data_IF_232927896846
#
_entry.id   IF_232927896846
#
_cell.length_a   1.000
_cell.length_b   1.000
_cell.length_c   1.000
_cell.angle_alpha   90.00
_cell.angle_beta   90.00
_cell.angle_gamma   90.00
#
_symmetry.space_group_name_H-M   'P 1'
#
loop_
_entity.id
_entity.type
_entity.pdbx_description
1 polymer ?
#
# COMPACT_ATOMS: atom_id res chain seq x y z
N UNK A 1 -29.28 22.37 12.03
CA UNK A 1 -27.90 22.38 11.87
C UNK A 1 -27.82 20.80 11.21
N UNK A 2 -27.56 21.15 9.70
CA UNK A 2 -28.02 19.65 8.91
C UNK A 2 -26.57 18.82 9.24
N UNK A 3 -26.94 17.51 9.35
CA UNK A 3 -26.24 16.43 8.93
C UNK A 3 -25.43 16.38 7.65
N UNK A 4 -23.83 17.07 7.51
CA UNK A 4 -23.55 16.85 6.28
C UNK A 4 -23.57 15.21 5.56
N UNK A 5 -24.23 14.43 4.96
CA UNK A 5 -24.60 13.22 4.27
C UNK A 5 -22.96 13.73 3.24
N UNK A 6 -21.81 13.63 3.22
CA UNK A 6 -21.24 13.60 2.51
C UNK A 6 -21.01 12.16 1.85
N UNK A 7 -22.33 12.39 0.21
CA UNK A 7 -22.35 11.05 -0.24
C UNK A 7 -20.92 10.96 -0.96
N UNK A 8 -19.99 9.80 -0.51
CA UNK A 8 -18.85 8.99 -0.85
C UNK A 8 -19.53 8.64 -2.21
N UNK A 9 -18.75 9.06 -3.44
CA UNK A 9 -19.23 8.29 -4.42
C UNK A 9 -18.59 6.97 -4.49
N UNK A 10 -18.97 5.53 -4.95
CA UNK A 10 -18.01 4.74 -4.69
C UNK A 10 -16.85 4.90 -5.36
N UNK A 11 -15.85 5.55 -4.65
CA UNK A 11 -14.40 5.57 -4.70
C UNK A 11 -14.14 4.14 -5.58
N UNK A 12 -13.78 4.13 -6.63
CA UNK A 12 -13.25 3.03 -7.45
C UNK A 12 -11.74 2.61 -7.09
N UNK A 13 -11.88 1.42 -6.24
CA UNK A 13 -10.92 0.87 -5.28
C UNK A 13 -9.65 0.72 -6.20
N UNK A 14 -9.04 1.68 -6.32
CA UNK A 14 -7.73 1.72 -7.62
C UNK A 14 -6.98 0.32 -6.63
N UNK A 15 -6.59 0.07 -5.68
CA UNK A 15 -6.21 -0.93 -4.81
C UNK A 15 -6.79 -2.78 -5.98
N UNK A 16 -8.19 -2.75 -5.44
CA UNK A 16 -9.05 -3.86 -5.99
C UNK A 16 -8.95 -3.97 -7.22
N UNK A 17 -8.78 -2.90 -8.17
CA UNK A 17 -8.66 -3.08 -9.49
C UNK A 17 -6.72 -3.58 -9.52
N UNK A 18 -5.89 -2.88 -8.71
CA UNK A 18 -4.63 -3.41 -9.42
C UNK A 18 -4.55 -4.43 -8.46
N UNK A 19 -4.87 -4.73 -7.94
CA UNK A 19 -4.73 -6.69 -7.30
C UNK A 19 -5.63 -7.11 -8.62
N UNK A 20 -6.65 -6.68 -8.73
CA UNK A 20 -7.22 -7.39 -9.97
C UNK A 20 -6.37 -7.77 -11.30
N UNK A 21 -5.95 -6.69 -11.62
CA UNK A 21 -5.07 -7.03 -12.75
C UNK A 21 -3.75 -7.85 -12.58
N UNK A 22 -2.85 -8.09 -11.34
CA UNK A 22 -1.97 -8.19 -10.64
C UNK A 22 -1.86 -8.89 -9.71
N UNK A 23 -2.80 -9.88 -9.32
CA UNK A 23 -2.91 -11.04 -8.26
C UNK A 23 -1.84 -11.33 -7.13
N UNK A 24 -0.38 -11.45 -8.22
CA UNK A 24 0.97 -11.83 -7.26
C UNK A 24 1.65 -10.66 -6.62
N UNK A 25 0.59 -9.84 -6.43
CA UNK A 25 1.40 -8.48 -5.83
C UNK A 25 0.58 -8.60 -4.62
N UNK A 26 -0.31 -9.30 -4.09
CA UNK A 26 -1.11 -9.22 -2.45
C UNK A 26 -0.43 -9.78 -1.56
N UNK A 27 0.50 -10.28 -1.94
CA UNK A 27 1.88 -11.13 -0.56
C UNK A 27 2.58 -9.75 -0.61
N UNK A 28 3.20 -8.92 -1.53
CA UNK A 28 3.73 -7.84 -1.50
C UNK A 28 3.01 -6.51 -1.10
N UNK A 29 1.47 -6.42 -0.88
CA UNK A 29 1.09 -5.41 -0.39
C UNK A 29 0.99 -5.57 1.20
N UNK A 30 0.60 -6.70 1.80
CA UNK A 30 0.63 -7.87 3.18
C UNK A 30 2.16 -7.39 3.87
N UNK A 31 2.98 -7.55 2.92
CA UNK A 31 4.14 -6.96 3.96
C UNK A 31 4.45 -5.51 3.77
N UNK A 32 4.02 -4.55 2.78
CA UNK A 32 4.21 -3.49 2.98
C UNK A 32 3.38 -2.66 4.37
N UNK A 33 2.08 -3.29 4.41
CA UNK A 33 1.40 -2.44 5.24
C UNK A 33 1.68 -2.95 6.53
N UNK A 34 2.16 -4.54 6.79
CA UNK A 34 2.48 -4.61 8.10
C UNK A 34 3.89 -4.39 8.37
N UNK A 35 5.01 -3.65 7.49
CA UNK A 35 5.84 -3.05 7.58
C UNK A 35 5.99 -1.70 8.22
N UNK A 36 4.68 -0.80 7.93
CA UNK A 36 4.12 0.37 8.09
C UNK A 36 3.40 0.19 9.57
N UNK A 37 2.72 -1.24 9.36
CA UNK A 37 2.24 -0.94 11.60
C UNK A 37 3.55 -0.81 12.30
N UNK A 38 4.31 -1.85 12.10
CA UNK A 38 5.34 -2.14 13.08
C UNK A 38 6.32 -0.56 13.08
N UNK A 39 6.34 0.35 11.98
CA UNK A 39 6.66 1.22 12.14
C UNK A 39 6.18 2.51 12.74
N UNK A 40 4.85 2.29 12.83
CA UNK A 40 3.78 3.49 13.84
C UNK A 40 4.55 3.79 15.32
N UNK A 41 5.29 2.72 15.39
CA UNK A 41 6.04 2.87 17.19
C UNK A 41 7.14 3.36 16.85
N UNK A 42 7.87 3.45 15.92
CA UNK A 42 9.00 4.16 15.51
C UNK A 42 9.57 5.70 14.96
N UNK A 43 9.26 6.50 15.70
CA UNK A 43 10.10 7.53 15.21
C UNK A 43 11.21 7.77 14.05
N UNK A 44 11.93 6.93 14.06
CA UNK A 44 12.97 6.89 12.94
C UNK A 44 12.74 6.24 11.98
N UNK A 45 11.51 5.53 11.64
CA UNK A 45 11.08 4.68 10.74
C UNK A 45 10.38 5.46 9.29
N UNK A 46 11.37 5.34 8.25
CA UNK A 46 11.40 6.02 7.01
C UNK A 46 10.64 5.68 5.78
N UNK A 47 10.04 4.22 5.88
CA UNK A 47 9.23 3.21 4.96
C UNK A 47 9.88 2.10 5.04
N UNK A 48 9.51 1.10 3.95
CA UNK A 48 10.30 -0.10 3.67
C UNK A 48 10.81 0.04 2.40
N UNK A 49 11.57 -0.84 2.15
CA UNK A 49 12.27 -1.47 0.86
C UNK A 49 12.01 -2.59 0.30
N UNK A 50 12.80 -2.14 -1.35
CA UNK A 50 12.29 -3.89 -1.87
C UNK A 50 12.86 -5.21 -1.49
N UNK A 51 13.54 -5.08 -0.58
CA UNK A 51 13.61 -6.29 -0.12
C UNK A 51 12.63 -7.29 1.40
N UNK A 52 12.20 -5.52 2.03
CA UNK A 52 10.95 -5.78 3.14
C UNK A 52 9.66 -6.86 2.78
N UNK A 53 9.84 -6.22 0.48
CA UNK A 53 8.88 -6.82 0.35
C UNK A 53 8.43 -7.91 -0.50
N UNK A 54 9.79 -8.95 -0.08
CA UNK A 54 10.47 -9.80 -0.95
C UNK A 54 10.26 -9.88 -2.82
N UNK A 55 10.51 -8.73 -2.53
CA UNK A 55 10.19 -8.15 -4.23
C UNK A 55 11.59 -7.64 -5.31
N UNK A 56 11.84 -7.45 -6.52
CA UNK A 56 12.65 -7.50 -7.17
C UNK A 56 12.21 -5.71 -7.46
N UNK A 57 13.34 -4.56 -7.29
CA UNK A 57 12.92 -3.47 -7.62
C UNK A 57 11.84 -2.60 -8.70
N UNK A 58 12.57 -3.60 -9.42
CA UNK A 58 11.38 -3.07 -10.80
C UNK A 58 10.13 -3.41 -10.42
N UNK A 59 9.35 -4.40 -9.86
CA UNK A 59 8.40 -4.62 -9.44
C UNK A 59 8.08 -3.94 -8.05
N UNK A 60 8.85 -2.99 -7.54
CA UNK A 60 8.39 -2.05 -6.88
C UNK A 60 7.93 -0.80 -7.34
N UNK A 61 8.76 -0.50 -8.18
CA UNK A 61 7.92 0.92 -9.53
C UNK A 61 6.84 0.35 -9.61
N UNK A 62 6.52 -0.95 -10.06
CA UNK A 62 4.95 -0.56 -10.69
C UNK A 62 3.76 -0.05 -9.43
N UNK A 63 4.29 -0.75 -8.18
CA UNK A 63 3.56 0.32 -6.95
C UNK A 63 3.98 1.66 -6.96
N UNK A 64 4.45 2.33 -7.43
CA UNK A 64 4.55 3.69 -7.72
C UNK A 64 4.21 4.64 -8.78
N UNK A 65 4.36 3.98 -9.91
CA UNK A 65 3.42 3.88 -11.18
C UNK A 65 1.58 4.00 -10.99
N UNK A 66 1.46 2.46 -10.41
CA UNK A 66 -0.19 2.46 -10.50
C UNK A 66 -0.54 3.68 -9.26
N UNK A 67 0.12 4.41 -8.84
CA UNK A 67 -0.12 5.18 -7.41
C UNK A 67 -0.31 4.39 -6.04
N UNK A 68 -0.37 2.70 -5.88
CA UNK A 68 -0.25 2.26 -4.71
C UNK A 68 0.47 2.96 -3.58
N UNK A 69 1.97 2.89 -3.87
CA UNK A 69 2.74 3.58 -3.25
C UNK A 69 3.49 4.66 -3.80
N UNK A 70 4.22 5.35 -2.81
CA UNK A 70 5.15 6.98 -3.05
C UNK A 70 6.49 6.60 -2.38
N UNK A 71 7.18 7.18 -3.43
CA UNK A 71 8.99 6.96 -2.68
C UNK A 71 9.02 7.82 -1.27
N UNK A 72 9.03 7.37 0.07
CA UNK A 72 9.24 8.68 1.08
C UNK A 72 11.00 8.87 1.40
N UNK A 73 11.23 8.65 1.31
CA UNK A 73 13.12 8.59 1.37
C UNK A 73 13.57 8.60 0.59
N UNK A 74 14.57 8.76 -0.21
CA UNK A 74 15.65 7.80 -1.38
C UNK A 74 17.21 8.51 -0.69
N UNK A 75 17.77 7.49 -0.49
CA UNK A 75 19.39 8.03 0.21
C UNK A 75 20.41 7.24 -1.02
N UNK A 76 21.62 7.31 -1.42
CA UNK A 76 22.35 7.06 -2.03
C UNK A 76 22.78 5.12 -2.39
N UNK A 77 22.30 4.60 -0.93
CA UNK A 77 22.06 3.43 -0.91
C UNK A 77 20.91 2.56 -1.16
N UNK A 78 19.86 3.19 -1.00
CA UNK A 78 18.52 2.45 -0.45
C UNK A 78 17.18 3.58 -1.11
N UNK A 79 16.25 3.44 -1.33
CA UNK A 79 15.32 4.06 -1.82
C UNK A 79 13.57 3.38 -0.56
N UNK A 80 13.56 4.16 0.19
CA UNK A 80 12.45 3.51 0.93
C UNK A 80 11.24 4.24 0.48
N UNK A 81 9.73 3.65 0.90
CA UNK A 81 8.77 3.59 0.12
C UNK A 81 7.42 3.17 1.81
N UNK A 82 6.25 4.27 0.59
CA UNK A 82 5.20 4.22 1.87
C UNK A 82 3.86 3.60 0.73
N UNK A 83 3.20 3.04 1.57
CA UNK A 83 1.69 3.37 0.89
C UNK A 83 1.01 4.48 0.98
N UNK A 84 0.02 4.83 -0.18
CA UNK A 84 -0.63 6.07 0.07
C UNK A 84 -1.48 6.25 1.04
N UNK A 85 -2.26 4.72 0.52
CA UNK A 85 -3.26 4.95 1.25
C UNK A 85 -3.14 3.23 2.20
N UNK A 86 -3.11 3.71 3.57
CA UNK A 86 -2.52 2.22 4.07
C UNK A 86 -3.37 1.48 4.79
N UNK A 87 -4.45 1.90 5.13
CA UNK A 87 -5.90 1.48 5.78
C UNK A 87 -6.54 0.92 4.49
N UNK A 88 -6.66 1.70 3.20
CA UNK A 88 -7.39 1.15 1.76
C UNK A 88 -6.90 0.28 1.56
N UNK A 89 -5.58 -0.08 1.78
CA UNK A 89 -4.67 -1.35 1.16
C UNK A 89 -4.91 -2.74 2.45
N UNK A 90 -4.78 -2.33 4.13
CA UNK A 90 -5.55 -3.51 4.45
C UNK A 90 -6.69 -3.81 4.65
N UNK A 91 -7.61 -2.75 4.64
CA UNK A 91 -9.19 -3.27 4.21
C UNK A 91 -8.92 -4.31 3.40
N UNK A 92 -8.38 -4.04 1.97
CA UNK A 92 -8.74 -4.91 0.64
C UNK A 92 -8.55 -6.56 0.82
N UNK A 93 -7.23 -6.14 1.16
CA UNK A 93 -6.40 -7.59 1.91
C UNK A 93 -7.48 -8.14 2.54
N UNK A 94 -8.39 -7.63 3.41
CA UNK A 94 -9.01 -8.56 4.39
C UNK A 94 -10.48 -8.90 3.58
N UNK A 95 -11.06 -7.77 3.23
CA UNK A 95 -12.48 -8.35 2.68
C UNK A 95 -12.32 -9.38 1.63
N UNK A 96 -11.12 -9.31 0.49
CA UNK A 96 -10.56 -10.52 -0.16
C UNK A 96 -10.61 -11.96 0.17
N UNK A 97 -10.22 -11.79 1.25
CA UNK A 97 -10.47 -12.96 2.22
C UNK A 97 -11.92 -13.85 2.26
N UNK A 98 -12.88 -12.42 2.52
CA UNK A 98 -14.59 -13.13 2.95
C UNK A 98 -15.06 -13.65 1.89
N UNK A 99 -14.50 -13.23 0.38
CA UNK A 99 -15.04 -13.83 -0.78
C UNK A 99 -15.31 -15.12 -1.19
N UNK A 100 -14.79 -16.44 -0.72
CA UNK A 100 -14.59 -17.35 -0.85
C UNK A 100 -15.40 -18.38 -0.20
#
# INVERSE_FOLDING_TARGET
MEASSHSRAPQENYVEEFLAKYPDYRKALWLAARSEEEGLGNPSYQGWQWSDLEMHPTRVLRLVIEGIAKIGLRTRRATYYLLKEPELVKTVLKSSILKK
#
